data_IF_568584909432
#
_entry.id   IF_568584909432
#
_cell.length_a   1.000
_cell.length_b   1.000
_cell.length_c   1.000
_cell.angle_alpha   90.00
_cell.angle_beta   90.00
_cell.angle_gamma   90.00
#
_symmetry.space_group_name_H-M   'P 1'
#
loop_
_entity.id
_entity.type
_entity.pdbx_description
1 polymer ?
#
# COMPACT_ATOMS: atom_id res chain seq x y z
N UNK A 1 -73.91 -59.26 9.15
CA UNK A 1 -74.49 -59.91 7.97
C UNK A 1 -73.72 -59.00 6.81
N UNK A 2 -72.84 -60.28 6.48
CA UNK A 2 -72.11 -60.31 5.32
C UNK A 2 -71.81 -59.11 4.31
N UNK A 3 -70.72 -59.30 3.40
CA UNK A 3 -70.19 -59.22 2.45
C UNK A 3 -68.56 -59.27 2.56
N UNK A 4 -68.33 -60.83 1.67
CA UNK A 4 -66.84 -61.01 1.25
C UNK A 4 -66.47 -60.59 -0.21
N UNK A 5 -65.39 -59.97 -0.91
CA UNK A 5 -64.82 -60.79 -2.14
C UNK A 5 -63.32 -59.27 -2.34
N UNK A 6 -62.20 -59.96 -1.75
CA UNK A 6 -61.58 -59.99 -3.46
C UNK A 6 -61.00 -59.05 -4.06
N UNK A 7 -59.60 -59.01 -3.90
CA UNK A 7 -59.30 -58.55 -5.23
C UNK A 7 -57.73 -57.45 -5.59
N UNK A 8 -56.38 -57.87 -5.23
CA UNK A 8 -55.39 -57.39 -5.83
C UNK A 8 -55.70 -56.98 -7.37
N UNK A 9 -54.60 -55.85 -8.22
CA UNK A 9 -53.42 -55.57 -7.41
C UNK A 9 -52.55 -53.96 -7.92
N UNK A 10 -51.39 -54.18 -7.43
CA UNK A 10 -50.39 -53.30 -8.10
C UNK A 10 -50.57 -52.33 -8.87
N UNK A 11 -50.80 -51.24 -9.32
CA UNK A 11 -50.53 -50.31 -10.15
C UNK A 11 -49.62 -49.54 -9.69
N UNK A 12 -48.06 -49.98 -10.40
CA UNK A 12 -47.27 -49.18 -11.16
C UNK A 12 -47.63 -47.90 -11.58
N UNK A 13 -48.27 -46.60 -11.61
CA UNK A 13 -47.55 -45.28 -12.31
C UNK A 13 -45.99 -44.85 -11.90
N UNK A 14 -44.90 -45.46 -13.10
CA UNK A 14 -43.91 -44.47 -13.11
C UNK A 14 -44.22 -43.45 -14.16
N UNK A 15 -44.21 -42.05 -13.86
CA UNK A 15 -44.37 -40.95 -14.39
C UNK A 15 -44.17 -39.72 -14.10
N UNK A 16 -42.71 -39.25 -15.20
CA UNK A 16 -41.85 -38.80 -15.28
C UNK A 16 -40.91 -38.14 -14.32
N UNK A 17 -39.95 -38.19 -14.11
CA UNK A 17 -38.86 -37.51 -13.77
C UNK A 17 -38.70 -36.76 -15.10
N UNK A 18 -38.74 -35.18 -14.45
CA UNK A 18 -38.15 -34.31 -15.81
C UNK A 18 -36.41 -34.18 -15.48
N UNK A 19 -35.50 -34.39 -16.63
CA UNK A 19 -34.51 -34.04 -16.13
C UNK A 19 -34.23 -32.27 -16.70
N UNK A 20 -33.30 -31.81 -16.51
CA UNK A 20 -32.33 -30.87 -16.33
C UNK A 20 -33.36 -29.61 -15.89
N UNK A 21 -33.06 -29.28 -14.51
CA UNK A 21 -32.58 -28.11 -14.28
C UNK A 21 -31.25 -27.64 -14.36
N UNK A 22 -30.87 -26.72 -15.37
CA UNK A 22 -29.65 -26.48 -15.04
C UNK A 22 -28.68 -25.51 -13.49
N UNK A 23 -28.83 -26.60 -12.83
CA UNK A 23 -27.97 -26.03 -11.44
C UNK A 23 -26.61 -26.01 -11.80
N UNK A 24 -26.57 -24.13 -12.56
CA UNK A 24 -25.04 -23.70 -12.30
C UNK A 24 -25.06 -22.36 -12.55
N UNK A 25 -25.46 -21.60 -11.10
CA UNK A 25 -25.02 -20.08 -10.85
C UNK A 25 -24.59 -20.41 -9.56
N UNK A 26 -23.15 -20.87 -9.10
CA UNK A 26 -22.56 -20.86 -8.10
C UNK A 26 -21.43 -21.60 -7.79
N UNK A 27 -20.59 -21.67 -8.63
CA UNK A 27 -18.90 -21.38 -9.33
C UNK A 27 -18.35 -20.39 -9.64
N UNK A 28 -19.00 -19.66 -9.97
CA UNK A 28 -17.78 -18.31 -9.95
C UNK A 28 -17.64 -17.00 -9.21
N UNK A 29 -18.60 -17.40 -8.27
CA UNK A 29 -18.02 -16.32 -7.23
C UNK A 29 -16.89 -16.86 -5.98
N UNK A 30 -16.90 -18.22 -5.87
CA UNK A 30 -16.50 -18.86 -4.96
C UNK A 30 -14.67 -18.47 -5.19
N UNK A 31 -14.45 -18.75 -6.62
CA UNK A 31 -13.18 -18.67 -7.09
C UNK A 31 -12.46 -17.12 -6.70
N UNK A 32 -13.50 -15.83 -7.24
CA UNK A 32 -12.92 -14.88 -6.96
C UNK A 32 -13.10 -14.41 -5.51
N UNK A 33 -13.51 -14.47 -4.67
CA UNK A 33 -13.26 -14.37 -2.98
C UNK A 33 -12.26 -15.02 -2.27
N UNK A 34 -11.68 -15.88 -3.03
CA UNK A 34 -10.58 -16.84 -2.64
C UNK A 34 -9.59 -16.44 -3.29
N UNK A 35 -9.56 -15.62 -4.39
CA UNK A 35 -8.23 -14.93 -5.37
C UNK A 35 -8.04 -13.78 -4.08
N UNK A 36 -9.39 -13.28 -4.04
CA UNK A 36 -8.78 -11.62 -3.19
C UNK A 36 -8.57 -11.92 -1.70
N UNK A 37 -8.77 -13.02 -1.22
CA UNK A 37 -8.38 -13.37 0.15
C UNK A 37 -6.60 -13.50 -0.17
N UNK A 38 -6.59 -13.86 -0.85
CA UNK A 38 -5.07 -14.51 -1.00
C UNK A 38 -4.06 -13.32 -1.49
N UNK A 39 -4.56 -12.71 -2.23
CA UNK A 39 -4.22 -11.47 -2.70
C UNK A 39 -3.73 -10.69 -1.73
N UNK A 40 -5.00 -10.64 -0.60
CA UNK A 40 -5.10 -9.51 0.58
C UNK A 40 -4.01 -10.08 1.83
N UNK A 41 -3.78 -11.16 1.52
CA UNK A 41 -2.89 -11.86 2.46
C UNK A 41 -1.24 -11.42 2.27
N UNK A 42 -1.05 -11.70 0.66
CA UNK A 42 0.32 -11.26 -0.04
C UNK A 42 0.34 -9.64 0.75
N UNK A 43 -0.51 -9.17 0.07
CA UNK A 43 -0.39 -7.50 0.66
C UNK A 43 0.10 -7.08 2.31
N UNK A 44 -0.82 -7.78 3.35
CA UNK A 44 -0.22 -7.88 4.73
C UNK A 44 1.25 -8.70 4.98
N UNK A 45 1.46 -9.63 3.99
CA UNK A 45 3.00 -10.17 4.35
C UNK A 45 4.15 -9.07 3.83
N UNK A 46 3.49 -8.48 2.55
CA UNK A 46 4.44 -7.20 1.98
C UNK A 46 4.53 -6.11 2.96
N UNK A 47 3.46 -5.65 3.94
CA UNK A 47 3.62 -4.85 4.94
C UNK A 47 4.56 -5.03 5.91
N UNK A 48 4.47 -6.38 6.13
CA UNK A 48 5.11 -6.75 7.00
C UNK A 48 7.29 -6.55 6.70
N UNK A 49 7.00 -6.98 5.40
CA UNK A 49 8.24 -6.67 4.88
C UNK A 49 9.00 -4.93 4.76
N UNK A 50 8.04 -4.15 4.16
CA UNK A 50 8.11 -2.72 4.86
C UNK A 50 8.82 -2.30 6.05
N UNK A 51 8.06 -2.77 7.17
CA UNK A 51 8.89 -2.71 8.20
C UNK A 51 9.65 -3.12 8.51
N UNK A 52 11.07 -4.66 8.12
CA UNK A 52 11.85 -5.22 8.20
C UNK A 52 12.80 -4.19 7.14
N UNK A 53 12.50 -3.25 6.54
CA UNK A 53 12.90 -2.59 5.69
C UNK A 53 13.17 -1.13 6.19
N UNK A 54 12.47 -0.65 6.84
CA UNK A 54 12.63 0.40 7.76
C UNK A 54 13.86 -0.42 8.62
N UNK A 55 13.73 -0.93 9.13
CA UNK A 55 14.19 -1.64 10.68
C UNK A 55 15.92 -1.76 10.07
N UNK A 56 15.79 -2.01 8.75
CA UNK A 56 17.37 -2.41 8.08
C UNK A 56 18.02 -0.81 7.46
N UNK A 57 17.16 0.26 7.74
CA UNK A 57 17.63 1.63 7.24
C UNK A 57 17.95 1.79 5.39
N UNK A 58 16.84 0.94 4.68
CA UNK A 58 16.31 1.04 3.29
C UNK A 58 15.32 1.77 3.32
N UNK A 59 14.63 3.06 3.67
CA UNK A 59 13.87 4.12 4.20
C UNK A 59 13.71 4.37 2.25
N UNK A 60 14.38 4.60 1.30
CA UNK A 60 13.76 4.55 -0.27
C UNK A 60 12.99 3.95 -0.29
N UNK A 61 13.21 2.18 -0.20
CA UNK A 61 12.94 1.09 -0.63
C UNK A 61 11.45 0.77 0.04
N UNK A 62 11.25 0.98 1.54
CA UNK A 62 10.17 0.84 2.10
C UNK A 62 9.19 1.92 1.90
N UNK A 63 9.69 2.96 1.36
CA UNK A 63 8.80 3.99 1.09
C UNK A 63 8.10 3.88 -0.30
N UNK A 64 9.14 3.20 -1.69
CA UNK A 64 8.72 2.88 -2.56
C UNK A 64 7.66 1.28 -2.61
N UNK A 65 7.98 0.57 -1.88
CA UNK A 65 7.18 -0.63 -1.21
C UNK A 65 5.84 0.01 -0.93
N UNK A 66 5.45 0.57 0.00
CA UNK A 66 4.65 1.54 0.77
C UNK A 66 3.37 2.10 -0.11
N UNK A 67 4.14 2.74 -1.09
CA UNK A 67 3.50 3.30 -2.59
C UNK A 67 2.66 2.62 -3.15
N UNK A 68 3.26 1.81 -3.37
CA UNK A 68 2.95 0.39 -4.84
C UNK A 68 1.78 -0.23 -3.69
N UNK A 69 2.10 -0.64 -2.56
CA UNK A 69 0.76 -1.67 -2.19
C UNK A 69 -0.27 -0.32 -1.69
N UNK A 70 -0.31 0.65 -1.32
CA UNK A 70 -0.88 2.21 -1.30
C UNK A 70 -1.86 1.85 -2.62
N UNK A 71 -1.38 1.74 -3.43
CA UNK A 71 -2.15 2.22 -4.73
C UNK A 71 -2.73 1.01 -5.39
N UNK A 72 -2.32 -0.26 -5.08
CA UNK A 72 -2.89 -1.24 -5.30
C UNK A 72 -4.38 -1.81 -4.82
N UNK A 73 -3.94 -1.30 -2.98
CA UNK A 73 -5.15 -1.44 -1.99
C UNK A 73 -6.43 -0.13 -2.44
N UNK A 74 -5.78 1.47 -3.04
CA UNK A 74 -6.69 1.99 -3.48
C UNK A 74 -7.41 1.93 -4.86
N UNK A 75 -6.89 1.42 -5.62
CA UNK A 75 -7.58 0.89 -6.84
C UNK A 75 -8.84 -0.06 -6.66
N UNK A 76 -8.45 -1.25 -6.04
CA UNK A 76 -9.08 -2.46 -6.03
C UNK A 76 -9.22 -2.79 -4.36
N UNK A 77 -9.97 -1.69 -4.08
CA UNK A 77 -10.44 -2.26 -2.18
C UNK A 77 -11.82 -2.99 -2.10
N UNK A 78 -12.68 -2.68 -2.96
CA UNK A 78 -13.73 -3.18 -3.42
C UNK A 78 -13.56 -4.74 -3.32
N UNK A 79 -12.78 -5.25 -4.49
CA UNK A 79 -12.44 -6.25 -4.72
C UNK A 79 -11.59 -7.04 -3.80
N UNK A 80 -10.59 -6.61 -3.13
CA UNK A 80 -10.12 -6.78 -2.00
C UNK A 80 -11.20 -6.81 -0.79
N UNK A 81 -12.44 -6.89 -0.68
CA UNK A 81 -13.78 -6.96 0.35
C UNK A 81 -13.13 -5.92 1.31
N UNK A 82 -12.41 -4.48 1.47
CA UNK A 82 -12.09 -3.53 2.04
C UNK A 82 -12.88 -2.71 2.28
N UNK A 83 -13.66 -1.97 1.22
CA UNK A 83 -15.11 -1.63 0.35
C UNK A 83 -15.90 -1.99 1.25
N UNK A 84 -16.33 -3.12 0.84
CA UNK A 84 -17.79 -3.73 0.52
C UNK A 84 -18.42 -3.75 2.11
N UNK A 85 -20.01 -3.32 1.33
CA UNK A 85 -20.54 -3.73 2.80
C UNK A 85 -21.12 -5.26 3.71
N UNK A 86 -20.27 -5.82 2.71
CA UNK A 86 -20.59 -7.99 3.42
C UNK A 86 -19.24 -8.02 4.55
N UNK A 87 -18.92 -8.96 5.26
CA UNK A 87 -18.20 -9.08 5.94
C UNK A 87 -17.93 -8.17 7.74
N UNK A 88 -16.54 -9.03 8.10
CA UNK A 88 -16.25 -8.13 9.54
C UNK A 88 -16.12 -7.01 9.51
N UNK A 89 -16.29 -5.64 10.22
CA UNK A 89 -15.85 -4.73 10.31
C UNK A 89 -14.45 -4.58 10.78
N UNK A 90 -14.54 -5.52 12.36
CA UNK A 90 -13.41 -5.36 12.81
C UNK A 90 -12.26 -5.84 11.70
N UNK A 91 -12.31 -6.36 10.92
CA UNK A 91 -10.83 -7.43 10.02
C UNK A 91 -10.69 -6.08 9.64
N UNK A 92 -11.65 -5.28 8.48
CA UNK A 92 -11.22 -4.14 7.73
C UNK A 92 -10.84 -3.04 8.30
N UNK A 93 -11.04 -2.69 9.69
CA UNK A 93 -10.71 -1.44 10.48
C UNK A 93 -9.47 -1.98 10.83
N UNK A 94 -9.48 -3.40 11.68
CA UNK A 94 -7.65 -3.88 12.13
C UNK A 94 -6.33 -3.33 10.29
N UNK A 95 -6.83 -4.07 9.30
CA UNK A 95 -6.64 -3.74 7.99
C UNK A 95 -6.22 -2.22 7.53
N UNK A 96 -6.83 -1.54 8.09
CA UNK A 96 -6.53 -0.21 7.74
C UNK A 96 -6.13 0.78 8.66
N UNK A 97 -5.92 -0.01 9.95
CA UNK A 97 -5.23 0.91 11.00
C UNK A 97 -3.42 0.33 11.10
N UNK A 98 -3.46 -1.34 10.29
CA UNK A 98 -2.37 -1.69 9.95
C UNK A 98 -1.61 -1.03 9.27
N UNK A 99 -2.34 -0.73 8.08
CA UNK A 99 -1.79 0.27 6.91
C UNK A 99 -1.37 1.96 7.23
N UNK A 100 -2.17 2.32 7.75
CA UNK A 100 -1.85 4.16 8.30
C UNK A 100 -0.57 3.46 9.59
N UNK A 101 -0.45 2.58 10.37
CA UNK A 101 0.54 2.43 11.30
C UNK A 101 2.02 1.92 10.55
N UNK A 102 1.71 1.26 9.15
CA UNK A 102 3.14 0.92 8.93
C UNK A 102 3.57 2.41 8.00
N UNK A 103 2.68 3.38 7.40
CA UNK A 103 3.21 4.62 6.60
C UNK A 103 3.70 5.88 8.05
N UNK A 104 2.81 5.49 9.16
CA UNK A 104 3.48 6.73 10.74
C UNK A 104 5.03 6.14 11.08
N UNK A 105 4.68 5.04 10.69
CA UNK A 105 6.32 4.19 11.92
C UNK A 105 7.51 4.34 9.95
N UNK A 106 7.61 4.52 9.08
CA UNK A 106 7.85 4.71 8.41
C UNK A 106 8.34 6.01 8.15
N UNK A 107 7.52 7.32 8.17
CA UNK A 107 7.44 8.62 8.65
C UNK A 107 8.46 8.91 9.53
N UNK A 108 8.46 8.29 11.04
CA UNK A 108 8.80 8.36 12.52
C UNK A 108 10.52 7.77 11.93
N UNK A 109 10.72 6.77 11.05
CA UNK A 109 12.20 6.58 10.82
C UNK A 109 12.81 7.18 9.69
N UNK A 110 12.33 8.31 8.69
CA UNK A 110 12.78 9.23 7.83
C UNK A 110 13.94 9.45 7.62
N UNK A 111 14.50 9.78 8.91
CA UNK A 111 15.82 10.20 9.23
C UNK A 111 16.82 8.95 9.11
N UNK A 112 16.43 8.05 9.44
CA UNK A 112 17.32 6.26 10.30
C UNK A 112 18.44 5.92 8.33
N UNK A 113 18.04 6.31 7.47
CA UNK A 113 18.81 5.54 6.03
C UNK A 113 19.69 5.52 6.12
N UNK A 114 20.23 4.17 5.79
CA UNK A 114 21.63 3.75 5.95
C UNK A 114 22.72 4.18 5.52
N UNK A 115 22.13 4.45 3.92
CA UNK A 115 23.17 5.34 3.14
C UNK A 115 22.16 6.46 2.30
N UNK A 116 23.00 7.12 1.43
CA UNK A 116 22.33 8.36 0.91
C UNK A 116 21.39 7.73 -0.45
N UNK A 117 21.62 6.86 -0.95
CA UNK A 117 20.62 6.11 -1.80
C UNK A 117 19.34 5.96 -1.16
N UNK A 118 19.18 5.46 -0.27
CA UNK A 118 18.16 4.97 0.52
C UNK A 118 17.48 6.58 1.35
N UNK A 119 18.33 7.39 1.21
CA UNK A 119 17.48 8.90 1.78
C UNK A 119 16.09 9.18 1.10
N UNK A 120 15.47 9.78 2.01
CA UNK A 120 14.01 10.51 1.42
C UNK A 120 14.79 11.75 0.98
N UNK A 121 14.18 12.15 -0.68
CA UNK A 121 14.65 13.35 -0.90
C UNK A 121 13.57 13.96 -0.98
N UNK A 122 13.13 15.51 -0.96
CA UNK A 122 12.68 16.16 -1.41
C UNK A 122 11.07 16.49 -2.38
N UNK A 123 12.00 15.92 -3.73
CA UNK A 123 10.92 15.14 -4.65
C UNK A 123 10.23 13.80 -4.38
N UNK A 124 10.84 12.94 -4.04
CA UNK A 124 10.02 12.12 -3.22
C UNK A 124 8.83 12.03 -2.42
N UNK A 125 9.14 13.34 -1.59
CA UNK A 125 7.94 13.64 -0.68
C UNK A 125 7.10 14.55 -0.94
N UNK A 126 7.65 15.02 -2.00
CA UNK A 126 6.30 15.91 -3.23
C UNK A 126 5.42 15.39 -3.72
N UNK A 127 6.03 13.95 -4.72
CA UNK A 127 5.37 12.87 -5.22
C UNK A 127 4.29 12.89 -4.28
N UNK A 128 5.10 12.03 -3.06
CA UNK A 128 4.41 10.57 -2.15
C UNK A 128 2.83 12.09 -1.66
N UNK A 129 2.85 12.85 -1.36
CA UNK A 129 1.86 14.20 -0.90
C UNK A 129 0.96 14.19 -1.92
N UNK A 130 1.16 14.18 -3.56
CA UNK A 130 0.29 13.90 -4.32
C UNK A 130 -0.34 13.00 -4.52
N UNK A 131 0.65 11.98 -4.42
CA UNK A 131 0.13 10.32 -4.43
C UNK A 131 -1.22 10.29 -3.57
N UNK A 132 -1.12 10.66 -2.23
CA UNK A 132 -1.26 10.56 -0.78
C UNK A 132 -3.39 11.50 -1.01
N UNK A 133 -2.92 12.42 -1.34
CA UNK A 133 -4.29 12.74 -2.16
C UNK A 133 -5.38 12.04 -3.13
N UNK A 134 -4.78 11.89 -4.21
CA UNK A 134 -5.18 10.73 -5.38
C UNK A 134 -5.73 9.58 -4.66
N UNK A 135 -5.01 8.73 -3.42
CA UNK A 135 -5.59 7.71 -2.80
C UNK A 135 -6.80 8.32 -2.14
N UNK A 136 -6.88 8.96 -1.63
CA UNK A 136 -7.72 9.94 -0.70
C UNK A 136 -8.89 10.13 -1.99
N UNK A 137 -9.17 10.83 -2.48
CA UNK A 137 -9.73 11.18 -3.16
C UNK A 137 -10.56 9.65 -4.02
N UNK A 138 -9.70 8.61 -4.59
CA UNK A 138 -10.34 7.32 -5.32
C UNK A 138 -10.96 6.68 -3.76
N UNK A 139 -10.57 7.09 -2.38
CA UNK A 139 -11.59 6.34 -1.60
C UNK A 139 -12.21 6.58 -1.03
N UNK A 140 -12.29 8.48 -1.28
CA UNK A 140 -13.53 8.89 -0.25
C UNK A 140 -15.26 8.51 -0.84
N UNK A 141 -15.25 7.60 -2.35
CA UNK A 141 -16.58 7.67 -2.43
C UNK A 141 -16.95 6.36 -2.22
N UNK A 142 -16.27 5.44 -1.61
CA UNK A 142 -16.46 4.52 -0.43
C UNK A 142 -16.62 4.66 1.17
N UNK A 143 -16.15 5.81 0.96
CA UNK A 143 -15.99 6.45 2.44
C UNK A 143 -14.94 6.10 3.58
N UNK A 144 -14.08 5.82 3.29
CA UNK A 144 -12.65 5.29 3.58
C UNK A 144 -11.88 6.17 3.70
N UNK A 145 -11.99 7.61 3.95
CA UNK A 145 -10.87 8.43 4.71
C UNK A 145 -10.93 9.49 5.45
N UNK A 146 -12.01 8.96 6.31
CA UNK A 146 -11.75 9.70 8.12
C UNK A 146 -12.39 9.37 8.89
N UNK A 147 -12.81 7.52 8.76
CA UNK A 147 -13.47 7.32 9.33
C UNK A 147 -12.22 5.82 10.06
N UNK A 148 -12.24 4.82 11.37
CA UNK A 148 -11.52 4.31 11.62
C UNK A 148 -11.32 3.42 10.80
N UNK A 149 -12.15 3.21 9.72
CA UNK A 149 -12.10 2.37 8.38
C UNK A 149 -11.63 2.55 7.19
N UNK A 150 -10.53 3.57 7.43
CA UNK A 150 -10.24 4.18 6.13
C UNK A 150 -8.65 4.72 6.04
N UNK A 151 -7.85 5.12 5.11
CA UNK A 151 -6.64 5.89 5.27
C UNK A 151 -6.70 7.18 6.10
N UNK A 152 -5.88 7.04 6.53
CA UNK A 152 -5.82 8.60 7.05
C UNK A 152 -5.20 9.49 6.45
N UNK A 153 -5.60 10.11 5.92
CA UNK A 153 -5.39 11.07 4.78
C UNK A 153 -4.45 12.08 5.72
N UNK A 154 -4.96 12.74 6.95
CA UNK A 154 -4.41 13.88 7.13
C UNK A 154 -3.70 13.47 8.02
N UNK A 155 -3.30 12.54 8.81
CA UNK A 155 -2.21 12.05 9.66
C UNK A 155 -0.50 11.91 8.87
N UNK A 156 -0.82 11.28 7.90
CA UNK A 156 -0.19 10.73 6.67
C UNK A 156 0.39 11.94 6.19
N UNK A 157 -0.24 13.39 5.98
CA UNK A 157 -0.15 14.28 5.11
C UNK A 157 0.98 15.43 6.04
N UNK A 158 0.74 15.26 7.25
CA UNK A 158 1.32 15.83 8.28
C UNK A 158 2.65 15.31 8.56
N UNK A 159 2.75 14.08 8.57
CA UNK A 159 4.07 13.30 8.39
C UNK A 159 4.95 14.01 7.18
N UNK A 160 4.41 13.82 6.01
CA UNK A 160 5.21 14.24 5.34
C UNK A 160 5.81 15.95 5.27
N UNK A 161 4.72 16.83 5.49
CA UNK A 161 5.35 17.51 5.94
C UNK A 161 6.13 18.07 6.84
N UNK A 162 6.22 17.49 8.39
CA UNK A 162 7.31 17.10 9.38
C UNK A 162 8.51 16.57 8.14
N UNK A 163 8.55 15.52 7.58
CA UNK A 163 9.82 15.51 7.06
C UNK A 163 10.54 16.30 5.81
N UNK A 164 9.34 16.78 5.42
CA UNK A 164 10.12 17.86 4.66
C UNK A 164 11.08 19.18 5.01
N UNK A 165 9.92 19.48 6.40
CA UNK A 165 11.13 20.29 6.86
C UNK A 165 11.77 20.15 7.73
N UNK A 166 12.17 18.61 7.98
CA UNK A 166 13.42 18.35 8.61
C UNK A 166 14.28 17.89 7.27
N UNK A 167 14.27 17.54 6.34
CA UNK A 167 15.10 17.42 5.06
C UNK A 167 15.55 18.70 4.68
N UNK A 168 14.82 20.07 4.87
CA UNK A 168 15.29 21.00 4.46
C UNK A 168 16.60 21.52 5.61
N UNK A 169 16.36 21.19 6.72
CA UNK A 169 17.44 21.48 8.35
C UNK A 169 18.81 20.58 7.96
N UNK A 170 18.83 19.69 7.10
CA UNK A 170 19.82 19.01 6.80
C UNK A 170 20.28 18.96 5.78
N UNK A 171 20.71 20.19 4.90
CA UNK A 171 21.53 20.85 3.92
C UNK A 171 22.81 21.31 4.67
N UNK A 172 23.67 20.59 4.25
CA UNK A 172 25.06 20.82 4.19
C UNK A 172 25.25 21.69 3.40
N UNK A 173 25.44 23.24 4.12
CA UNK A 173 26.28 24.41 3.17
C UNK A 173 27.51 24.38 2.88
N UNK A 174 27.62 23.47 1.33
CA UNK A 174 28.83 23.42 0.47
C UNK A 174 29.43 25.15 0.28
N UNK A 175 29.81 25.17 0.97
CA UNK A 175 30.78 26.87 1.50
C UNK A 175 31.94 25.98 0.93
N UNK A 176 32.46 26.25 0.07
CA UNK A 176 33.41 27.15 -1.12
C UNK A 176 34.66 26.74 -0.26
N UNK A 177 35.43 25.61 -1.20
CA UNK A 177 36.81 25.39 -1.39
C UNK A 177 37.32 25.79 -2.56
N UNK A 178 37.76 27.40 -2.45
CA UNK A 178 38.56 28.03 -3.14
C UNK A 178 39.55 27.51 -3.48
N UNK A 179 40.72 26.80 -4.51
CA UNK A 179 41.26 26.50 -4.96
C UNK A 179 42.47 27.54 -4.86
N UNK A 180 43.12 27.73 -4.00
CA UNK A 180 44.76 28.05 -4.20
C UNK A 180 45.44 27.58 -5.38
N UNK A 181 45.72 27.93 -7.20
CA UNK A 181 46.59 28.14 -7.92
C UNK A 181 47.26 28.69 -7.92
N UNK A 182 49.15 28.62 -7.43
CA UNK A 182 49.86 29.42 -7.48
C UNK A 182 50.18 29.66 -8.65
N UNK A 183 49.91 30.81 -9.09
CA UNK A 183 50.79 31.30 -10.35
C UNK A 183 51.70 33.05 -10.45
N UNK A 184 52.94 32.94 -9.63
CA UNK A 184 53.97 34.03 -9.66
C UNK A 184 55.00 33.30 -10.13
N UNK A 185 55.43 33.30 -11.88
CA UNK A 185 56.37 33.11 -12.00
C UNK A 185 56.58 34.39 -12.70
N UNK A 186 57.63 35.62 -12.17
CA UNK A 186 58.14 36.27 -13.24
C UNK A 186 59.60 36.55 -12.32
N UNK A 187 60.67 35.86 -13.05
CA UNK A 187 62.00 36.45 -14.19
C UNK A 187 62.13 37.45 -13.30
N UNK A 188 63.74 37.52 -13.08
CA UNK A 188 64.29 38.96 -12.93
C UNK A 188 65.69 38.66 -13.17
N UNK A 189 65.98 39.32 -14.66
CA UNK A 189 67.53 38.79 -14.77
C UNK A 189 68.42 39.59 -14.24
N UNK A 190 69.89 39.01 -14.50
CA UNK A 190 71.13 39.73 -14.14
C UNK A 190 71.04 41.47 -14.05
N UNK A 191 71.78 42.28 -13.28
CA UNK A 191 72.36 43.56 -13.88
C UNK A 191 73.42 44.02 -12.66
N UNK A 192 74.73 43.92 -13.56
CA UNK A 192 75.92 44.38 -13.19
C UNK A 192 75.84 45.92 -12.37
N UNK A 193 76.25 45.79 -11.21
CA UNK A 193 76.78 47.19 -11.42
C UNK A 193 78.36 47.02 -10.27
N UNK A 194 79.34 48.16 -11.57
CA UNK A 194 80.66 48.67 -11.25
C UNK A 194 81.29 48.72 -9.60
#
# INVERSE_FOLDING_TARGET
MDNDSLGSPNSNASTISCPNSPTQRSHITEVDEQAASDELAAIQEELQNVLEYVDQGMILKSFDTLCRLTDIIATNCEKLGLASDGGAIDQKAGFWTGLNNCWLFAFWHCGNARSEDQRLQRHHLYHLHDSVKAWADALEKYGLVNYELGLSEQDILEAIEFCLINAAAISPSSKTTKSIEDEENENSEDEDII
#
